data_IF_443993382586
#
_entry.id   IF_443993382586
#
_cell.length_a   1.000
_cell.length_b   1.000
_cell.length_c   1.000
_cell.angle_alpha   90.00
_cell.angle_beta   90.00
_cell.angle_gamma   90.00
#
_symmetry.space_group_name_H-M   'P 1'
#
loop_
_entity.id
_entity.type
_entity.pdbx_description
1 polymer ?
#
# COMPACT_ATOMS: atom_id res chain seq x y z
N UNK A 1 -17.78 -10.25 24.02
CA UNK A 1 -19.03 -9.95 23.33
C UNK A 1 -18.80 -8.74 23.36
N UNK A 2 -18.68 -7.92 24.06
CA UNK A 2 -18.19 -6.35 23.74
C UNK A 2 -17.10 -5.87 23.10
N UNK A 3 -15.87 -6.49 23.05
CA UNK A 3 -14.73 -6.19 21.68
C UNK A 3 -15.17 -6.80 20.62
N UNK A 4 -15.60 -7.92 20.42
CA UNK A 4 -16.47 -8.09 19.07
C UNK A 4 -17.25 -7.00 18.45
N UNK A 5 -18.07 -6.40 19.30
CA UNK A 5 -19.37 -5.25 18.70
C UNK A 5 -18.24 -4.16 18.28
N UNK A 6 -17.39 -3.91 19.19
CA UNK A 6 -16.35 -2.92 19.08
C UNK A 6 -15.78 -2.36 17.98
N UNK A 7 -14.73 -3.98 17.32
CA UNK A 7 -14.22 -4.35 16.23
C UNK A 7 -15.59 -4.38 14.54
N UNK A 8 -16.42 -4.29 15.70
CA UNK A 8 -17.61 -4.93 14.12
C UNK A 8 -18.13 -3.76 13.96
N UNK A 9 -18.18 -2.43 14.41
CA UNK A 9 -18.37 -1.00 13.87
C UNK A 9 -17.44 0.22 13.20
N UNK A 10 -16.07 -0.68 13.20
CA UNK A 10 -14.96 0.04 12.89
C UNK A 10 -14.75 0.34 11.27
N UNK A 11 -15.21 -1.07 10.33
CA UNK A 11 -15.35 -1.20 9.31
C UNK A 11 -16.57 -0.05 8.82
N UNK A 12 -17.34 0.23 8.91
CA UNK A 12 -18.16 0.97 8.67
C UNK A 12 -18.55 2.27 9.20
N UNK A 13 -17.20 2.64 10.49
CA UNK A 13 -17.00 4.16 10.71
C UNK A 13 -15.89 4.59 9.97
N UNK A 14 -14.47 4.07 9.45
CA UNK A 14 -14.00 4.18 8.66
C UNK A 14 -14.49 4.06 7.42
N UNK A 15 -14.93 3.61 6.22
CA UNK A 15 -15.90 4.30 5.47
C UNK A 15 -16.65 5.43 5.20
N UNK A 16 -17.16 5.37 6.28
CA UNK A 16 -17.45 6.92 6.21
C UNK A 16 -16.91 7.85 6.86
N UNK A 17 -15.68 7.88 7.32
CA UNK A 17 -14.68 8.62 7.53
C UNK A 17 -13.62 8.76 6.56
N UNK A 18 -13.10 7.92 5.27
CA UNK A 18 -12.36 7.87 4.38
C UNK A 18 -13.28 8.73 3.37
N UNK A 19 -14.92 8.48 3.30
CA UNK A 19 -15.49 9.57 2.14
C UNK A 19 -15.76 11.12 2.90
N UNK A 20 -15.74 11.05 3.84
CA UNK A 20 -15.89 12.47 4.61
C UNK A 20 -14.83 13.12 4.42
N UNK A 21 -13.49 12.39 4.26
CA UNK A 21 -11.85 12.80 4.40
C UNK A 21 -11.68 13.02 2.63
N UNK A 22 -12.51 12.39 2.03
CA UNK A 22 -11.90 12.34 0.31
C UNK A 22 -12.72 13.43 -0.37
N UNK A 23 -13.54 13.88 0.21
CA UNK A 23 -14.71 14.90 -0.37
C UNK A 23 -14.03 16.33 -0.50
N UNK A 24 -12.92 17.11 0.93
CA UNK A 24 -12.76 18.21 1.00
C UNK A 24 -11.26 18.19 -0.24
N UNK A 25 -10.48 16.96 0.55
CA UNK A 25 -9.73 16.62 -0.68
C UNK A 25 -9.53 17.03 -2.42
N UNK A 26 -10.53 16.51 -2.86
CA UNK A 26 -11.44 16.88 -3.96
C UNK A 26 -11.62 18.41 -4.28
N UNK A 27 -12.07 18.32 -3.21
CA UNK A 27 -12.23 20.37 -3.21
C UNK A 27 -11.46 20.77 -3.36
N UNK A 28 -9.95 20.45 -2.68
CA UNK A 28 -8.91 21.74 -2.49
C UNK A 28 -8.07 20.94 -3.98
N UNK A 29 -8.63 19.81 -4.62
CA UNK A 29 -8.03 19.32 -5.98
C UNK A 29 -8.16 20.42 -7.52
N UNK A 30 -9.57 20.75 -7.03
CA UNK A 30 -10.24 21.58 -7.96
C UNK A 30 -10.07 22.90 -7.88
N UNK A 31 -9.82 23.02 -6.55
CA UNK A 31 -9.48 24.96 -6.04
C UNK A 31 -8.30 24.94 -6.43
N UNK A 32 -7.12 23.85 -6.80
CA UNK A 32 -5.85 24.67 -6.82
C UNK A 32 -5.74 24.57 -8.71
N UNK A 33 -6.46 23.97 -9.56
CA UNK A 33 -6.82 23.89 -10.82
C UNK A 33 -7.03 25.05 -10.85
N UNK A 34 -8.02 25.81 -10.67
CA UNK A 34 -8.92 27.03 -10.73
C UNK A 34 -7.87 28.18 -10.26
N UNK A 35 -6.81 27.88 -9.10
CA UNK A 35 -6.14 29.17 -8.61
C UNK A 35 -4.80 28.75 -10.16
N UNK A 36 -4.35 27.49 -10.41
CA UNK A 36 -3.05 27.60 -11.90
C UNK A 36 -3.92 28.29 -13.10
N UNK A 37 -5.06 27.91 -13.19
CA UNK A 37 -5.86 28.59 -14.24
C UNK A 37 -6.19 30.62 -14.18
N UNK A 38 -6.09 30.54 -13.25
CA UNK A 38 -6.75 32.38 -13.17
C UNK A 38 -4.86 32.92 -13.13
N UNK A 39 -4.20 32.36 -12.37
CA UNK A 39 -2.69 32.24 -12.65
C UNK A 39 -1.84 32.48 -13.71
N UNK A 40 -2.50 31.49 -14.77
CA UNK A 40 -2.26 31.56 -16.55
C UNK A 40 -2.56 32.91 -16.87
N UNK A 41 -3.91 33.40 -16.30
CA UNK A 41 -5.00 34.20 -17.32
C UNK A 41 -4.66 35.56 -17.10
N UNK A 42 -4.07 35.66 -15.72
CA UNK A 42 -3.42 37.16 -15.37
C UNK A 42 -2.49 37.50 -15.38
N UNK A 43 -0.97 36.51 -15.86
CA UNK A 43 0.24 36.48 -16.09
C UNK A 43 0.43 35.98 -17.21
N UNK A 44 0.27 35.40 -18.17
CA UNK A 44 0.30 34.62 -19.06
C UNK A 44 1.04 33.19 -18.77
N UNK A 45 1.52 32.65 -17.71
CA UNK A 45 1.99 31.72 -17.43
C UNK A 45 2.41 31.54 -15.65
N UNK A 46 2.11 30.32 -15.16
CA UNK A 46 2.46 30.26 -13.64
C UNK A 46 3.50 30.39 -13.24
N UNK A 47 3.66 31.93 -12.42
CA UNK A 47 5.17 32.03 -12.00
C UNK A 47 5.98 30.96 -11.60
N UNK A 48 7.48 30.69 -11.64
CA UNK A 48 8.43 29.57 -11.14
C UNK A 48 7.81 29.08 -10.05
N UNK A 49 7.87 30.55 -8.79
CA UNK A 49 7.83 30.36 -7.36
C UNK A 49 6.31 29.47 -7.37
N UNK A 50 5.40 30.07 -7.82
CA UNK A 50 3.90 29.51 -7.81
C UNK A 50 3.94 27.57 -8.13
N UNK A 51 4.54 27.89 -9.35
CA UNK A 51 4.65 26.29 -9.95
C UNK A 51 5.14 24.89 -9.21
N UNK A 52 6.24 25.86 -8.32
CA UNK A 52 6.54 24.27 -7.38
C UNK A 52 5.73 24.04 -6.24
N UNK A 53 5.05 25.63 -5.62
CA UNK A 53 3.80 25.47 -4.44
C UNK A 53 2.61 24.34 -4.86
N UNK A 54 2.11 24.81 -6.02
CA UNK A 54 1.08 24.58 -6.68
C UNK A 54 1.47 23.02 -7.13
N UNK A 55 2.80 22.58 -6.93
CA UNK A 55 2.81 21.09 -7.53
C UNK A 55 3.23 20.54 -6.36
N UNK A 56 3.77 20.84 -5.33
CA UNK A 56 4.00 20.51 -4.21
C UNK A 56 2.64 20.22 -3.34
N UNK A 57 1.63 21.33 -3.36
CA UNK A 57 0.33 20.92 -3.39
C UNK A 57 -0.41 20.02 -3.50
N UNK A 58 -0.60 19.39 -4.82
CA UNK A 58 -1.12 18.64 -5.57
C UNK A 58 -0.34 17.33 -5.55
N UNK A 59 1.19 17.27 -5.30
CA UNK A 59 1.83 15.82 -4.84
C UNK A 59 1.46 15.40 -3.33
N UNK A 60 0.80 16.53 -2.46
CA UNK A 60 0.30 16.34 -1.16
C UNK A 60 -0.99 15.61 -0.67
N UNK A 61 -1.89 16.52 -2.00
CA UNK A 61 -3.20 15.95 -2.12
C UNK A 61 -3.52 14.31 -2.28
N UNK A 62 -2.32 13.72 -3.74
CA UNK A 62 -2.56 12.68 -4.38
C UNK A 62 -1.71 11.78 -2.91
N UNK A 63 -0.89 11.89 -2.08
CA UNK A 63 0.11 11.28 -1.41
C UNK A 63 -1.43 10.84 -0.14
N UNK A 64 -2.45 11.96 0.44
CA UNK A 64 -3.58 11.52 1.10
C UNK A 64 -4.13 10.88 1.01
N UNK A 65 -4.81 10.81 -0.65
CA UNK A 65 -5.81 9.97 -1.06
C UNK A 65 -5.21 8.34 -1.55
N UNK A 66 -3.43 8.23 -1.88
CA UNK A 66 -3.59 7.26 -1.72
C UNK A 66 -3.27 6.40 -0.43
N UNK A 67 -3.01 7.34 0.49
CA UNK A 67 -3.06 6.53 2.22
C UNK A 67 -4.64 6.24 2.36
N UNK A 68 -5.64 7.23 2.06
CA UNK A 68 -6.55 6.62 2.18
C UNK A 68 -7.88 5.00 1.41
N UNK A 69 -6.66 5.09 0.17
CA UNK A 69 -7.05 4.16 -0.38
C UNK A 69 -6.62 2.52 -0.05
N UNK A 70 -5.10 2.89 0.53
CA UNK A 70 -4.50 1.53 0.90
C UNK A 70 -5.42 1.08 2.53
N UNK A 71 -5.68 2.52 3.07
CA UNK A 71 -6.17 2.11 4.27
C UNK A 71 -7.99 1.35 4.16
N UNK A 72 -8.52 1.77 3.13
CA UNK A 72 -10.21 1.40 2.96
C UNK A 72 -9.93 -0.16 2.52
N UNK A 73 -9.09 -0.31 1.32
CA UNK A 73 -8.17 -1.95 1.53
C UNK A 73 -8.32 -2.56 2.47
N UNK A 74 -6.73 -2.35 3.40
CA UNK A 74 -7.18 -2.98 4.69
C UNK A 74 -7.69 -3.23 5.63
N UNK A 75 -8.60 -1.98 5.51
CA UNK A 75 -9.56 -2.18 6.97
C UNK A 75 -10.92 -2.16 6.81
N UNK A 76 -11.52 -1.79 5.34
CA UNK A 76 -13.04 -2.24 5.30
C UNK A 76 -13.07 -3.52 4.51
N UNK A 77 -13.63 -4.13 5.61
CA UNK A 77 -14.52 -5.55 5.16
C UNK A 77 -15.20 -4.99 3.94
N UNK A 78 -14.76 -5.09 2.95
CA UNK A 78 -16.01 -5.47 1.70
C UNK A 78 -16.78 -6.61 1.37
N UNK A 79 -17.26 -6.81 1.05
CA UNK A 79 -18.00 -8.57 0.27
C UNK A 79 -16.63 -8.80 -0.89
N UNK A 80 -16.24 -10.01 -0.40
CA UNK A 80 -14.97 -10.55 -1.04
C UNK A 80 -15.15 -10.59 -2.74
N UNK A 81 -14.35 -9.98 -3.28
CA UNK A 81 -14.68 -9.80 -4.53
C UNK A 81 -13.35 -10.41 -5.52
N UNK A 82 -14.42 -11.76 -6.16
CA UNK A 82 -13.71 -12.55 -7.23
C UNK A 82 -13.26 -12.02 -7.84
N UNK A 83 -11.92 -12.11 -8.91
CA UNK A 83 -11.39 -11.19 -9.65
C UNK A 83 -9.91 -11.57 -9.82
N UNK A 84 -9.42 -10.74 -10.87
CA UNK A 84 -8.18 -10.30 -10.68
C UNK A 84 -7.57 -9.05 -10.38
N UNK A 85 -6.37 -8.99 -9.76
CA UNK A 85 -5.43 -8.05 -8.75
C UNK A 85 -4.50 -7.60 -9.81
N UNK A 86 -4.20 -6.52 -9.79
CA UNK A 86 -3.20 -5.88 -10.34
C UNK A 86 -1.85 -5.83 -9.77
N UNK A 87 -1.01 -6.92 -9.46
CA UNK A 87 0.07 -6.92 -8.22
C UNK A 87 1.07 -5.79 -8.50
N UNK A 88 1.51 -5.49 -9.07
CA UNK A 88 2.05 -4.35 -9.84
C UNK A 88 2.13 -3.25 -9.22
N UNK A 89 0.70 -2.84 -9.85
CA UNK A 89 0.22 -1.68 -9.51
C UNK A 89 -0.29 -1.72 -8.23
N UNK A 90 -0.58 -2.55 -7.35
CA UNK A 90 -0.72 -2.28 -6.03
C UNK A 90 0.29 -2.54 -4.99
N UNK A 91 1.60 -3.10 -5.77
CA UNK A 91 2.84 -3.35 -4.81
C UNK A 91 3.44 -1.64 -5.20
N UNK A 92 2.89 -0.89 -6.14
CA UNK A 92 3.88 0.37 -6.54
C UNK A 92 3.09 1.44 -5.59
N UNK A 93 1.86 1.40 -5.45
CA UNK A 93 0.85 2.01 -4.69
C UNK A 93 1.44 2.08 -3.15
N UNK A 94 1.57 0.93 -2.86
CA UNK A 94 1.61 0.40 -1.21
C UNK A 94 3.32 0.99 -0.82
N UNK A 95 4.08 0.93 -1.64
CA UNK A 95 5.71 1.57 -1.77
C UNK A 95 5.75 2.93 -1.48
N UNK A 96 4.86 3.20 -2.67
CA UNK A 96 4.68 5.12 -2.49
C UNK A 96 3.98 5.45 -1.14
N UNK A 97 2.38 4.95 -0.78
CA UNK A 97 2.24 4.65 0.46
C UNK A 97 2.97 4.77 2.19
N UNK A 98 3.73 3.64 2.24
CA UNK A 98 4.60 3.21 3.27
C UNK A 98 5.66 3.27 3.23
N UNK A 99 6.44 3.88 2.24
CA UNK A 99 7.87 4.29 2.02
C UNK A 99 8.10 5.49 2.80
N UNK A 100 7.18 6.26 3.14
CA UNK A 100 7.40 7.31 4.27
C UNK A 100 7.82 6.63 5.83
N UNK A 101 7.00 5.20 6.26
CA UNK A 101 7.19 4.55 7.52
C UNK A 101 8.69 3.83 7.36
N UNK A 102 8.74 3.41 6.24
CA UNK A 102 10.38 2.96 5.75
C UNK A 102 11.45 3.94 6.16
N UNK A 103 11.21 5.35 5.86
CA UNK A 103 12.12 6.93 5.99
C UNK A 103 12.40 7.11 7.56
N UNK A 104 10.96 7.03 7.88
CA UNK A 104 11.12 7.50 9.11
C UNK A 104 11.71 6.38 10.38
N UNK A 105 12.12 5.34 9.86
CA UNK A 105 12.56 3.74 10.46
C UNK A 105 13.96 3.79 10.15
N UNK A 106 14.55 4.72 9.18
CA UNK A 106 15.80 4.89 8.67
C UNK A 106 16.47 3.71 7.49
N UNK A 107 15.31 2.94 6.42
CA UNK A 107 15.32 1.71 6.12
C UNK A 107 15.19 2.23 4.28
N UNK A 108 16.38 2.18 4.23
CA UNK A 108 16.50 2.26 2.47
C UNK A 108 15.80 1.11 1.85
N UNK A 109 14.79 1.52 0.61
CA UNK A 109 13.77 0.33 -0.40
C UNK A 109 14.53 0.81 -1.37
N UNK A 110 14.40 -0.73 -1.69
CA UNK A 110 15.05 -0.62 -3.08
C UNK A 110 13.53 -1.75 -3.86
N UNK A 111 13.68 -1.27 -4.96
CA UNK A 111 12.04 -2.21 -5.43
C UNK A 111 12.68 -2.54 -7.52
N UNK A 112 12.32 -3.90 -7.81
CA UNK A 112 12.24 -4.53 -9.13
C UNK A 112 10.89 -5.26 -9.14
N UNK A 113 10.15 -4.02 -9.68
CA UNK A 113 8.36 -4.61 -9.64
C UNK A 113 8.41 -4.76 -11.29
N UNK A 114 8.43 -5.58 -12.02
CA UNK A 114 7.78 -6.32 -13.36
C UNK A 114 6.34 -5.69 -13.63
N UNK A 115 6.11 -5.03 -14.59
CA UNK A 115 4.58 -4.50 -15.03
C UNK A 115 3.78 -5.65 -15.40
N UNK A 116 2.25 -5.17 -14.96
CA UNK A 116 1.22 -5.81 -15.65
C UNK A 116 1.45 -7.45 -15.00
N UNK A 117 1.69 -7.61 -13.57
CA UNK A 117 1.94 -9.29 -12.93
C UNK A 117 0.07 -9.19 -12.49
N UNK A 118 -0.29 -10.12 -12.90
CA UNK A 118 -1.52 -10.59 -12.07
C UNK A 118 -2.20 -11.63 -11.63
N UNK A 119 -2.54 -11.42 -10.85
CA UNK A 119 -3.17 -12.78 -9.29
C UNK A 119 -4.53 -13.02 -9.58
N UNK A 120 -4.82 -14.14 -9.40
CA UNK A 120 -6.36 -14.14 -9.15
C UNK A 120 -6.61 -14.59 -7.51
N UNK A 121 -7.64 -14.24 -7.15
CA UNK A 121 -7.95 -14.51 -5.77
C UNK A 121 -9.22 -14.40 -5.06
N UNK A 122 -9.72 -15.51 -4.18
CA UNK A 122 -11.21 -15.23 -4.15
C UNK A 122 -11.72 -13.81 -3.15
N UNK A 123 -10.77 -13.05 -3.11
CA UNK A 123 -10.76 -11.71 -2.65
C UNK A 123 -9.72 -11.05 -3.36
N UNK A 124 -9.59 -9.39 -3.91
CA UNK A 124 -8.77 -9.27 -4.41
C UNK A 124 -8.25 -8.23 -3.27
N UNK A 125 -9.15 -7.89 -2.23
CA UNK A 125 -8.78 -7.12 -1.90
C UNK A 125 -7.25 -7.20 -0.77
N UNK A 126 -7.00 -8.60 -0.36
CA UNK A 126 -6.18 -9.69 -0.16
C UNK A 126 -4.58 -9.52 -0.33
N UNK A 127 -4.92 -8.44 -1.34
CA UNK A 127 -3.27 -8.24 -2.19
C UNK A 127 -2.77 -7.22 -1.20
N UNK A 128 -3.46 -6.14 -0.69
CA UNK A 128 -3.21 -5.40 -0.03
C UNK A 128 -3.11 -5.49 1.66
N UNK A 129 -3.23 -6.76 2.13
CA UNK A 129 -3.30 -7.17 3.28
C UNK A 129 -2.24 -7.92 2.96
N UNK A 130 -1.45 -8.48 2.46
CA UNK A 130 -0.51 -9.05 2.05
C UNK A 130 0.59 -8.17 2.00
N UNK A 131 0.47 -7.73 1.46
CA UNK A 131 1.91 -6.30 0.57
C UNK A 131 1.83 -5.55 2.23
N UNK A 132 0.78 -4.61 2.69
CA UNK A 132 1.11 -4.04 4.02
C UNK A 132 1.55 -5.16 5.60
N UNK A 133 0.90 -5.87 5.77
CA UNK A 133 2.17 -6.72 6.37
C UNK A 133 3.03 -6.91 6.02
N UNK A 134 3.33 -7.69 4.79
CA UNK A 134 4.96 -8.24 4.36
C UNK A 134 5.92 -6.72 4.82
N UNK A 135 5.31 -5.62 4.20
CA UNK A 135 6.31 -3.87 3.74
C UNK A 135 6.45 -4.08 5.55
N UNK A 136 5.61 -3.86 6.43
CA UNK A 136 5.80 -3.10 7.65
C UNK A 136 6.48 -4.03 8.61
N UNK A 137 6.06 -5.62 8.77
CA UNK A 137 7.24 -6.39 8.83
C UNK A 137 8.72 -6.37 8.50
N UNK A 138 9.13 -6.11 7.23
CA UNK A 138 10.52 -5.91 6.38
C UNK A 138 11.02 -4.71 7.14
N UNK A 139 9.93 -3.42 7.45
CA UNK A 139 10.44 -2.33 7.69
C UNK A 139 10.88 -2.35 9.62
N UNK A 140 10.46 -3.17 9.97
CA UNK A 140 10.64 -3.56 11.43
C UNK A 140 11.71 -3.87 12.03
N UNK A 141 11.78 -4.75 11.20
CA UNK A 141 13.11 -5.91 11.31
C UNK A 141 14.59 -5.19 10.31
N UNK A 142 14.20 -4.18 9.49
CA UNK A 142 15.66 -3.42 9.11
C UNK A 142 15.67 -1.84 9.61
N UNK A 143 14.71 -2.07 10.79
CA UNK A 143 15.05 -0.53 11.65
C UNK A 143 16.24 -0.02 12.13
N UNK A 144 17.00 0.75 12.01
CA UNK A 144 17.56 1.44 12.59
C UNK A 144 19.41 1.52 11.38
N UNK A 145 19.02 1.27 10.03
CA UNK A 145 19.61 1.93 9.28
C UNK A 145 20.06 0.63 7.86
N UNK A 146 19.00 -0.61 8.13
CA UNK A 146 18.83 -1.85 7.29
C UNK A 146 18.32 -1.56 6.05
N UNK A 147 18.23 -2.41 5.31
CA UNK A 147 17.50 -2.13 3.47
C UNK A 147 16.34 -3.42 3.38
N UNK A 148 15.32 -2.80 2.81
CA UNK A 148 14.51 -3.79 1.86
C UNK A 148 14.25 -3.85 0.47
N UNK A 149 14.43 -5.30 0.02
CA UNK A 149 14.47 -5.30 -1.45
C UNK A 149 13.05 -6.09 -1.32
N UNK A 150 12.03 -5.52 -2.64
CA UNK A 150 10.92 -6.00 -2.95
C UNK A 150 10.99 -6.34 -4.69
N UNK A 151 10.60 -7.57 -4.59
CA UNK A 151 10.72 -8.38 -5.75
C UNK A 151 9.00 -8.33 -6.20
N UNK A 152 8.71 -7.92 -7.51
CA UNK A 152 7.33 -8.49 -8.49
C UNK A 152 8.04 -9.49 -9.49
N UNK A 153 7.26 -9.93 -10.03
CA UNK A 153 7.72 -11.00 -11.08
C UNK A 153 7.00 -12.09 -11.26
N UNK A 154 6.41 -12.30 -12.55
CA UNK A 154 5.43 -13.49 -13.06
C UNK A 154 6.37 -14.60 -13.10
N UNK A 155 6.21 -15.83 -12.78
CA UNK A 155 7.27 -16.89 -12.53
C UNK A 155 6.25 -18.51 -13.22
N UNK A 156 5.87 -18.67 -14.75
CA UNK A 156 5.28 -19.39 -15.20
C UNK A 156 3.77 -19.08 -15.16
N UNK A 157 2.97 -19.92 -14.48
CA UNK A 157 1.52 -20.13 -13.82
C UNK A 157 1.53 -19.57 -12.54
N UNK A 158 2.26 -18.90 -12.12
CA UNK A 158 2.38 -17.94 -10.67
C UNK A 158 3.20 -16.79 -10.66
N UNK A 159 2.57 -15.72 -9.99
CA UNK A 159 2.96 -14.54 -9.74
C UNK A 159 4.03 -14.71 -8.34
N UNK A 160 5.29 -14.14 -8.10
CA UNK A 160 5.64 -13.73 -6.71
C UNK A 160 5.44 -12.63 -6.16
N UNK A 161 5.55 -12.09 -5.26
CA UNK A 161 6.02 -11.26 -4.37
C UNK A 161 6.94 -11.72 -3.26
N UNK A 162 8.04 -11.01 -3.51
CA UNK A 162 9.65 -11.24 -2.58
C UNK A 162 9.84 -10.06 -1.71
N UNK A 163 9.74 -10.22 -0.43
CA UNK A 163 10.33 -8.93 0.52
C UNK A 163 11.43 -9.27 1.35
N UNK A 164 12.59 -8.56 0.74
CA UNK A 164 13.57 -9.21 1.69
C UNK A 164 14.00 -8.09 2.44
N UNK A 165 14.73 -8.22 3.81
CA UNK A 165 15.08 -7.40 4.75
C UNK A 165 16.48 -7.67 5.44
N UNK A 166 17.50 -6.69 5.81
CA UNK A 166 18.57 -6.73 5.66
C UNK A 166 18.73 -7.44 7.47
N UNK A 167 17.48 -7.77 7.80
CA UNK A 167 17.64 -7.15 9.54
C UNK A 167 17.61 -8.66 10.07
N UNK A 168 18.95 -8.35 11.37
CA UNK A 168 19.41 -10.13 11.70
C UNK A 168 18.27 -10.55 13.24
N UNK A 169 17.53 -9.38 13.79
CA UNK A 169 17.09 -9.25 14.85
C UNK A 169 15.77 -11.05 14.82
N UNK A 170 15.42 -11.65 16.10
CA UNK A 170 14.30 -11.67 15.85
C UNK A 170 13.16 -11.78 15.30
N UNK A 171 12.20 -12.25 15.05
CA UNK A 171 10.78 -12.30 14.58
C UNK A 171 9.94 -10.88 15.30
N UNK A 172 10.09 -9.57 15.16
CA UNK A 172 9.73 -8.43 16.04
C UNK A 172 7.57 -8.90 15.92
N UNK A 173 7.00 -9.86 14.67
CA UNK A 173 5.71 -9.80 14.73
C UNK A 173 5.66 -10.84 14.42
N UNK A 174 4.96 -12.05 15.23
CA UNK A 174 4.90 -13.83 15.52
C UNK A 174 3.54 -13.75 14.73
N UNK A 175 2.95 -12.81 15.37
CA UNK A 175 1.14 -12.43 15.26
C UNK A 175 1.25 -11.90 13.88
N UNK A 176 1.75 -11.39 12.82
CA UNK A 176 1.69 -11.12 11.50
C UNK A 176 2.49 -12.54 10.93
N UNK A 177 3.24 -13.24 11.12
CA UNK A 177 3.40 -14.06 10.06
C UNK A 177 2.73 -15.54 10.11
N UNK A 178 2.20 -15.76 11.87
CA UNK A 178 0.85 -16.65 11.39
C UNK A 178 -0.35 -16.00 10.84
N UNK A 179 -0.32 -14.91 10.95
CA UNK A 179 -1.88 -14.09 10.17
C UNK A 179 -1.65 -14.02 8.50
N UNK A 180 -0.30 -13.77 8.46
CA UNK A 180 0.29 -14.29 6.69
C UNK A 180 -0.45 -15.50 6.27
N UNK A 181 0.44 -16.61 6.69
CA UNK A 181 0.31 -17.91 6.96
C UNK A 181 -1.03 -18.91 6.84
N UNK A 182 -1.64 -18.22 7.30
CA UNK A 182 -3.40 -18.51 7.91
C UNK A 182 -4.15 -18.27 6.52
N UNK A 183 -3.77 -16.85 6.11
CA UNK A 183 -4.51 -16.32 5.13
C UNK A 183 -4.00 -17.01 3.79
N UNK A 184 -2.39 -17.01 3.55
CA UNK A 184 -2.22 -17.81 2.52
C UNK A 184 -2.82 -19.18 2.16
N UNK A 185 -3.05 -20.10 3.37
CA UNK A 185 -3.38 -21.22 2.94
C UNK A 185 -4.93 -21.28 3.07
N UNK A 186 -5.56 -20.40 3.60
CA UNK A 186 -7.18 -20.10 2.90
C UNK A 186 -7.65 -19.79 1.53
N UNK A 187 -6.34 -18.97 0.67
CA UNK A 187 -6.49 -18.07 -0.66
C UNK A 187 -6.17 -19.33 -1.26
N UNK A 188 -4.88 -20.55 -1.37
CA UNK A 188 -4.49 -20.93 -2.11
C UNK A 188 -3.00 -20.28 -2.17
N UNK A 189 -2.70 -19.45 -1.38
CA UNK A 189 -0.65 -18.53 -1.91
C UNK A 189 -0.32 -19.32 -0.87
N UNK A 190 1.24 -19.92 -1.46
CA UNK A 190 2.09 -20.37 -1.16
C UNK A 190 3.19 -19.72 -0.24
N UNK A 191 3.18 -19.32 1.33
CA UNK A 191 4.04 -18.77 2.06
C UNK A 191 5.17 -19.59 2.25
N UNK A 192 6.67 -18.23 1.85
CA UNK A 192 7.93 -18.92 2.67
C UNK A 192 8.75 -17.92 2.99
N UNK A 193 8.19 -17.91 4.55
CA UNK A 193 8.17 -16.84 5.07
C UNK A 193 9.31 -16.91 6.40
N UNK A 194 10.73 -16.92 6.34
CA UNK A 194 11.88 -17.29 6.96
C UNK A 194 13.20 -15.91 7.18
N UNK A 195 13.11 -15.73 8.45
CA UNK A 195 14.53 -14.73 8.78
C UNK A 195 13.78 -13.55 7.96
N UNK A 196 14.79 -12.76 7.35
CA UNK A 196 14.54 -11.81 6.53
C UNK A 196 13.50 -11.95 5.09
N UNK A 197 13.79 -12.97 5.04
CA UNK A 197 12.98 -13.47 3.73
C UNK A 197 11.27 -13.85 3.81
N UNK A 198 10.71 -12.81 2.81
CA UNK A 198 8.91 -13.49 2.95
C UNK A 198 8.73 -12.98 1.58
N UNK A 199 8.40 -14.78 0.79
CA UNK A 199 7.90 -14.84 -0.07
C UNK A 199 6.78 -15.26 -0.27
N UNK A 200 5.54 -14.72 -1.46
CA UNK A 200 4.24 -15.29 -1.50
C UNK A 200 4.36 -15.40 -2.93
N UNK A 201 3.78 -16.91 -3.22
CA UNK A 201 3.28 -17.55 -4.60
C UNK A 201 2.46 -17.46 -4.51
N UNK A 202 1.73 -16.60 -5.41
CA UNK A 202 0.20 -16.67 -5.86
C UNK A 202 -0.36 -17.75 -7.36
N UNK A 203 -1.56 -17.87 -7.44
CA UNK A 203 -2.19 -18.29 -8.45
C UNK A 203 -2.19 -17.37 -9.65
N UNK A 204 -1.90 -17.57 -10.93
CA UNK A 204 -1.66 -16.32 -11.57
C UNK A 204 -3.28 -16.04 -12.44
N UNK A 205 -3.41 -15.09 -13.11
CA UNK A 205 -4.97 -15.26 -13.79
C UNK A 205 -4.46 -15.26 -15.34
#
# INVERSE_FOLDING_TARGET
>A
MVGAARYGAVPTLMDSLMHDVRNPLNALAIHLEVLSEKLKAETGQVPPSQEKNLKAMRDQIQRVDGILKLFSEFVVHRVATPGEADLSEATTRALGVLGHEGRKRRVQVQSAVEAGVRVRLPDTSDVGFFLVQSLLRAFRRAEGGGSVRVLVRADGPHAVLEVEDSGSAAEPMPEVVAALELRCAQLGVEPQIRGGQCRLVFPRG
#
